data_IF_829771594000
#
_entry.id   IF_829771594000
#
_cell.length_a   1.000
_cell.length_b   1.000
_cell.length_c   1.000
_cell.angle_alpha   90.00
_cell.angle_beta   90.00
_cell.angle_gamma   90.00
#
_symmetry.space_group_name_H-M   'P 1'
#
loop_
_entity.id
_entity.type
_entity.pdbx_description
1 polymer ?
#
# COMPACT_ATOMS: atom_id res chain seq x y z
N UNK A 1 -3.32 28.14 9.33
CA UNK A 1 -3.09 27.23 8.34
C UNK A 1 -4.30 26.79 7.16
N UNK A 2 -4.10 26.83 5.86
CA UNK A 2 -5.27 26.70 5.41
C UNK A 2 -5.62 25.20 5.26
N UNK A 3 -6.39 24.49 5.27
CA UNK A 3 -6.74 22.76 5.41
C UNK A 3 -5.66 22.00 4.04
N UNK A 4 -6.06 23.05 3.07
CA UNK A 4 -5.04 22.54 1.83
C UNK A 4 -3.75 22.57 2.16
N UNK A 5 -3.15 23.70 2.28
CA UNK A 5 -1.88 23.84 2.81
C UNK A 5 -0.93 22.87 3.30
N UNK A 6 -1.99 21.86 3.92
CA UNK A 6 -1.17 20.59 4.75
C UNK A 6 -1.52 19.13 4.49
N UNK A 7 -2.26 19.18 3.09
CA UNK A 7 -2.55 17.81 2.15
C UNK A 7 -0.96 17.34 1.52
N UNK A 8 -0.16 18.25 0.66
CA UNK A 8 1.04 17.87 0.37
C UNK A 8 1.84 16.78 1.36
N UNK A 9 2.35 17.82 2.75
CA UNK A 9 3.08 16.75 3.48
C UNK A 9 1.82 16.11 4.38
N UNK A 10 0.91 16.10 4.92
CA UNK A 10 0.22 14.98 5.23
C UNK A 10 0.03 13.53 4.15
N UNK A 11 0.19 13.69 3.02
CA UNK A 11 0.27 12.81 2.15
C UNK A 11 1.75 12.32 1.85
N UNK A 12 2.56 12.63 2.08
CA UNK A 12 3.75 11.85 2.16
C UNK A 12 4.06 11.18 3.44
N UNK A 13 3.95 11.85 4.67
CA UNK A 13 3.54 10.84 6.00
C UNK A 13 2.60 9.95 5.56
N UNK A 14 1.17 9.86 5.82
CA UNK A 14 0.71 8.78 5.47
C UNK A 14 1.09 7.49 4.66
N UNK A 15 1.51 7.69 3.40
CA UNK A 15 2.46 6.71 2.10
C UNK A 15 3.74 6.65 3.22
N UNK A 16 4.70 7.30 3.21
CA UNK A 16 5.80 6.61 4.31
C UNK A 16 5.27 5.58 5.55
N UNK A 17 4.33 6.29 6.64
CA UNK A 17 4.20 5.47 7.59
C UNK A 17 3.42 4.13 7.69
N UNK A 18 2.73 3.71 6.35
CA UNK A 18 2.40 3.00 5.62
C UNK A 18 2.89 2.03 4.82
N UNK A 19 4.01 2.20 4.69
CA UNK A 19 5.19 1.72 3.91
C UNK A 19 6.11 0.94 4.99
N UNK A 20 6.39 2.20 6.29
CA UNK A 20 7.01 1.28 7.48
C UNK A 20 5.94 0.12 7.92
N UNK A 21 4.90 0.13 8.33
CA UNK A 21 3.58 -0.86 8.77
C UNK A 21 4.16 -1.87 7.50
N UNK A 22 4.02 -1.90 6.33
CA UNK A 22 3.77 -3.31 5.15
C UNK A 22 5.74 -3.57 5.88
N UNK A 23 6.36 -3.00 6.36
CA UNK A 23 7.95 -3.50 6.78
C UNK A 23 7.87 -4.36 7.52
N UNK A 24 7.00 -3.86 8.58
CA UNK A 24 6.99 -4.56 10.28
C UNK A 24 5.89 -5.75 9.58
N UNK A 25 5.57 -5.69 8.65
CA UNK A 25 4.31 -6.79 8.37
C UNK A 25 5.29 -8.34 7.77
N UNK A 26 6.58 -7.68 7.37
CA UNK A 26 7.24 -8.40 7.04
C UNK A 26 7.91 -9.38 7.82
N UNK A 27 8.50 -8.35 9.30
CA UNK A 27 9.30 -8.67 10.14
C UNK A 27 8.60 -10.13 10.86
N UNK A 28 7.40 -9.76 11.20
CA UNK A 28 6.84 -10.75 12.16
C UNK A 28 5.69 -11.68 11.21
N UNK A 29 6.31 -11.96 9.70
CA UNK A 29 5.33 -12.75 8.62
C UNK A 29 5.60 -13.88 9.32
N UNK A 30 6.22 -14.82 10.20
CA UNK A 30 6.31 -15.83 10.33
C UNK A 30 5.29 -16.29 11.49
N UNK A 31 4.97 -15.48 12.15
CA UNK A 31 4.11 -15.52 13.31
C UNK A 31 2.44 -15.57 12.55
N UNK A 32 2.32 -14.98 12.04
CA UNK A 32 1.15 -15.19 11.01
C UNK A 32 0.94 -15.99 10.30
N UNK A 33 1.58 -16.59 9.81
CA UNK A 33 1.97 -17.59 9.18
C UNK A 33 1.49 -18.90 9.70
N UNK A 34 2.09 -19.13 11.02
CA UNK A 34 1.95 -20.18 11.66
C UNK A 34 0.56 -20.24 12.54
N UNK A 35 -0.14 -19.06 13.07
CA UNK A 35 -1.15 -19.07 13.10
C UNK A 35 -2.53 -19.23 11.92
N UNK A 36 -1.99 -19.19 11.10
CA UNK A 36 -3.18 -19.56 9.69
C UNK A 36 -3.30 -20.91 9.70
N UNK A 37 -1.74 -21.84 10.25
CA UNK A 37 -2.11 -23.39 9.78
C UNK A 37 -2.71 -24.45 11.04
N UNK A 38 -3.06 -25.38 10.38
CA UNK A 38 -3.92 -26.52 11.30
C UNK A 38 -2.62 -26.63 12.28
N UNK A 39 -3.06 -27.51 13.79
CA UNK A 39 -2.70 -27.63 14.47
C UNK A 39 -1.16 -28.91 14.31
N UNK A 40 -1.85 -29.81 13.02
CA UNK A 40 -0.57 -30.24 12.00
C UNK A 40 -0.35 -30.03 10.91
N UNK A 41 0.79 -29.36 10.37
CA UNK A 41 0.98 -29.13 9.29
C UNK A 41 2.40 -29.83 8.56
N UNK A 42 2.37 -30.05 7.15
CA UNK A 42 3.85 -30.33 6.46
C UNK A 42 4.29 -28.67 6.05
N UNK A 43 5.67 -28.91 5.42
CA UNK A 43 6.34 -27.80 5.19
C UNK A 43 5.61 -27.05 3.78
N UNK A 44 5.10 -28.39 3.18
CA UNK A 44 4.82 -27.56 1.92
C UNK A 44 3.29 -26.65 2.15
N UNK A 45 2.65 -26.91 3.41
CA UNK A 45 1.77 -25.64 3.45
C UNK A 45 2.78 -24.67 3.78
N UNK A 46 3.78 -24.87 4.66
CA UNK A 46 3.68 -23.40 5.19
C UNK A 46 4.59 -22.49 4.22
N UNK A 47 5.83 -23.43 3.57
CA UNK A 47 6.25 -22.33 2.38
C UNK A 47 5.07 -22.15 1.08
N UNK A 48 4.36 -22.35 1.07
CA UNK A 48 3.24 -21.93 0.19
C UNK A 48 2.84 -20.66 0.85
N UNK A 49 2.48 -20.35 2.22
CA UNK A 49 1.43 -19.57 3.00
C UNK A 49 2.73 -18.42 2.91
N UNK A 50 4.32 -18.77 2.80
CA UNK A 50 5.05 -17.74 3.16
C UNK A 50 5.38 -17.05 1.72
N UNK A 51 5.31 -18.21 0.81
CA UNK A 51 5.18 -17.48 -0.49
C UNK A 51 4.04 -16.45 -1.54
N UNK A 52 2.69 -16.99 -0.52
CA UNK A 52 1.36 -16.31 -0.96
C UNK A 52 2.31 -14.61 0.40
N UNK A 53 2.48 -14.77 1.13
CA UNK A 53 2.64 -13.48 2.10
C UNK A 53 3.63 -12.74 1.51
N UNK A 54 4.57 -13.40 1.04
CA UNK A 54 5.38 -12.51 0.74
C UNK A 54 5.68 -11.56 -1.04
N UNK A 55 4.75 -12.17 -1.34
CA UNK A 55 4.08 -12.08 -2.95
C UNK A 55 3.57 -10.75 -2.18
N UNK A 56 1.95 -10.57 -1.64
CA UNK A 56 1.19 -9.45 -1.23
C UNK A 56 2.07 -8.67 -0.85
N UNK A 57 3.00 -8.76 0.37
CA UNK A 57 3.83 -7.53 0.61
C UNK A 57 4.61 -6.96 -0.26
N UNK A 58 5.21 -7.59 -1.16
CA UNK A 58 5.64 -7.09 -2.29
C UNK A 58 5.37 -6.38 -2.96
N UNK A 59 3.88 -6.84 -3.39
CA UNK A 59 2.49 -5.70 -4.22
C UNK A 59 3.13 -4.65 -3.36
N UNK A 60 2.30 -4.64 -2.32
CA UNK A 60 1.96 -3.37 -1.14
C UNK A 60 2.98 -2.34 -1.68
N UNK A 61 4.44 -3.15 -1.04
CA UNK A 61 5.50 -2.06 -1.59
C UNK A 61 5.74 -1.14 -2.37
N UNK A 62 5.63 -2.06 -3.76
CA UNK A 62 5.61 -1.75 -4.94
C UNK A 62 4.71 -0.77 -5.51
N UNK A 63 3.46 -0.98 -5.03
CA UNK A 63 1.86 -0.20 -5.23
C UNK A 63 2.34 1.59 -4.36
N UNK A 64 2.90 1.30 -3.14
CA UNK A 64 3.13 2.65 -2.12
C UNK A 64 4.16 3.19 -3.04
N UNK A 65 5.10 2.41 -3.15
CA UNK A 65 6.84 3.46 -4.10
C UNK A 65 5.88 3.58 -5.06
N UNK A 66 5.25 3.63 -6.25
CA UNK A 66 4.70 3.72 -7.22
C UNK A 66 4.09 4.87 -7.09
N UNK A 67 2.91 4.98 -5.86
CA UNK A 67 2.32 6.44 -5.39
C UNK A 67 3.25 7.64 -5.08
N UNK A 68 4.38 7.02 -4.15
CA UNK A 68 5.31 7.78 -3.95
C UNK A 68 6.20 8.19 -4.99
N UNK A 69 6.42 7.71 -5.61
CA UNK A 69 7.21 8.48 -7.27
C UNK A 69 6.29 9.21 -7.75
N UNK A 70 5.27 8.85 -8.52
CA UNK A 70 3.95 9.84 -8.90
C UNK A 70 3.62 11.35 -8.12
N UNK A 71 3.56 11.15 -6.77
CA UNK A 71 3.57 12.51 -6.11
C UNK A 71 5.27 13.07 -5.60
N UNK A 72 6.03 12.56 -5.87
CA UNK A 72 7.39 13.11 -5.86
C UNK A 72 7.85 14.04 -7.06
N UNK A 73 7.31 13.23 -8.02
CA UNK A 73 7.94 13.62 -9.92
C UNK A 73 6.71 15.05 -9.81
N UNK A 74 5.55 14.68 -9.59
CA UNK A 74 5.13 16.06 -9.18
C UNK A 74 3.37 15.72 -10.46
N UNK A 75 3.41 14.53 -10.74
CA UNK A 75 2.13 13.54 -11.43
C UNK A 75 0.96 13.94 -10.66
N UNK A 76 0.94 13.68 -9.84
CA UNK A 76 -0.43 13.84 -8.65
C UNK A 76 -0.47 14.77 -7.65
N UNK A 77 0.66 15.28 -7.51
CA UNK A 77 0.83 16.36 -6.53
C UNK A 77 -0.05 17.63 -6.09
N UNK A 78 -0.86 17.47 -7.43
CA UNK A 78 -1.50 19.07 -7.26
C UNK A 78 -3.27 18.67 -7.83
N UNK A 79 -3.33 17.47 -7.34
CA UNK A 79 -4.66 16.85 -7.50
C UNK A 79 -5.48 16.29 -5.96
N UNK A 80 -6.19 17.36 -5.47
CA UNK A 80 -6.19 17.31 -4.50
C UNK A 80 -7.30 15.77 -3.90
N UNK A 81 -8.11 16.18 -4.91
CA UNK A 81 -9.16 14.47 -4.91
C UNK A 81 -8.61 13.91 -4.33
N UNK A 82 -7.26 13.44 -5.31
CA UNK A 82 -6.68 11.74 -5.39
C UNK A 82 -5.83 11.85 -3.96
N UNK A 83 -4.96 13.00 -3.65
CA UNK A 83 -4.20 13.14 -2.88
C UNK A 83 -5.26 12.68 -0.89
N UNK A 84 -6.15 13.50 -1.25
CA UNK A 84 -7.46 13.04 -0.13
C UNK A 84 -7.20 11.76 0.08
N UNK A 85 -8.10 10.70 -0.70
CA UNK A 85 -8.10 9.44 -1.19
C UNK A 85 -6.50 8.79 -0.87
N UNK A 86 -5.44 8.71 -1.40
CA UNK A 86 -3.86 8.46 -1.30
C UNK A 86 -4.28 8.33 0.85
N UNK A 87 -4.25 9.62 1.14
CA UNK A 87 -4.30 9.64 2.61
C UNK A 87 -5.35 9.09 3.44
N UNK A 88 -6.67 8.93 3.25
CA UNK A 88 -7.14 8.08 3.95
C UNK A 88 -7.24 6.86 3.56
N UNK A 89 -6.93 6.12 2.48
CA UNK A 89 -6.61 4.72 2.59
C UNK A 89 -5.30 4.39 3.21
N UNK A 90 -4.09 5.13 2.88
CA UNK A 90 -3.25 4.98 2.99
C UNK A 90 -2.80 4.92 5.24
N UNK A 91 -3.48 5.85 5.55
CA UNK A 91 -3.95 5.95 6.82
C UNK A 91 -4.73 4.27 7.58
N UNK A 92 -5.92 4.06 6.80
CA UNK A 92 -6.84 3.07 7.51
C UNK A 92 -5.71 1.82 7.28
N UNK A 93 -5.26 1.49 6.07
CA UNK A 93 -4.16 0.57 5.82
C UNK A 93 -3.22 0.46 6.58
N UNK A 94 -2.41 1.59 7.25
CA UNK A 94 -1.84 1.14 8.62
C UNK A 94 -1.96 1.11 9.39
N UNK A 95 -3.11 1.73 10.19
CA UNK A 95 -4.42 0.72 11.19
C UNK A 95 -3.98 -0.27 11.34
N UNK A 96 -4.63 -0.56 9.86
CA UNK A 96 -5.28 -1.99 9.82
C UNK A 96 -4.02 -3.04 9.95
N UNK A 97 -2.93 -2.48 8.96
CA UNK A 97 -1.59 -3.29 9.20
C UNK A 97 -1.07 -3.38 10.95
N UNK A 98 -1.22 -2.43 11.55
CA UNK A 98 -0.69 -2.51 12.98
C UNK A 98 -1.35 -3.51 13.75
N UNK A 99 -3.06 -3.29 13.62
CA UNK A 99 -3.85 -4.26 14.14
C UNK A 99 -3.43 -5.76 13.99
N UNK A 100 -3.12 -5.58 12.58
CA UNK A 100 -2.91 -6.84 12.31
C UNK A 100 -1.62 -7.54 12.90
N UNK A 101 -0.62 -6.80 13.10
CA UNK A 101 0.79 -7.24 13.81
C UNK A 101 0.21 -7.50 15.04
N UNK A 102 -0.63 -6.57 15.97
CA UNK A 102 -0.93 -6.52 17.23
C UNK A 102 -1.30 -8.48 17.66
N UNK A 103 -2.16 -8.16 16.64
CA UNK A 103 -3.24 -9.82 16.89
C UNK A 103 -2.70 -10.99 16.21
N UNK A 104 -1.68 -10.91 15.52
CA UNK A 104 -0.97 -11.82 14.27
C UNK A 104 -2.08 -12.75 13.93
N UNK A 105 -3.17 -11.76 12.85
CA UNK A 105 -3.62 -11.99 11.86
C UNK A 105 -3.29 -13.22 10.79
N UNK A 106 -4.39 -13.76 10.43
CA UNK A 106 -4.38 -15.06 9.44
C UNK A 106 -3.43 -14.42 7.92
N UNK A 107 -3.01 -14.80 7.24
CA UNK A 107 -2.35 -14.43 6.40
C UNK A 107 -2.97 -13.82 5.22
N UNK A 108 -4.09 -14.37 5.20
CA UNK A 108 -5.44 -13.60 3.84
C UNK A 108 -5.50 -12.86 4.46
N UNK A 109 -5.50 -12.14 5.38
CA UNK A 109 -5.74 -10.74 5.82
C UNK A 109 -5.40 -9.58 5.29
N UNK A 110 -4.03 -9.92 4.75
CA UNK A 110 -3.18 -8.95 4.52
C UNK A 110 -3.74 -8.85 2.35
N UNK A 111 -4.04 -9.58 1.53
CA UNK A 111 -4.59 -9.95 0.78
C UNK A 111 -5.99 -8.66 0.39
N UNK A 112 -6.47 -8.87 1.11
CA UNK A 112 -7.69 -8.19 1.90
C UNK A 112 -7.17 -6.45 1.87
N UNK A 113 -5.95 -6.22 2.79
CA UNK A 113 -5.81 -4.39 2.89
C UNK A 113 -4.82 -4.20 1.72
N UNK A 114 -4.02 -5.71 0.74
CA UNK A 114 -3.49 -5.02 -0.45
C UNK A 114 -4.80 -4.47 -1.22
N UNK A 115 -6.12 -5.16 -1.88
CA UNK A 115 -6.98 -4.77 -2.28
C UNK A 115 -7.89 -3.85 -2.45
N UNK A 116 -7.97 -3.50 -1.05
CA UNK A 116 -8.47 -1.93 -0.78
C UNK A 116 -8.07 -1.04 -0.76
N UNK A 117 -6.69 -0.96 0.15
CA UNK A 117 -6.05 0.34 0.35
C UNK A 117 -4.54 0.41 -0.55
N UNK A 118 -3.92 -0.62 -1.43
CA UNK A 118 -3.12 -0.34 -1.88
C UNK A 118 -3.17 -0.21 -3.62
N UNK A 119 -4.05 -1.71 -3.84
CA UNK A 119 -4.43 -1.59 -5.30
C UNK A 119 -5.09 -0.95 -6.00
N UNK A 120 -5.95 -0.29 -5.67
CA UNK A 120 -6.90 0.69 -5.74
C UNK A 120 -6.27 2.44 -6.16
N UNK A 121 -5.77 2.50 -5.13
CA UNK A 121 -5.07 4.22 -4.83
C UNK A 121 -3.74 3.80 -5.93
N UNK A 122 -3.54 2.91 -6.02
CA UNK A 122 -1.92 2.87 -7.06
C UNK A 122 -2.34 2.86 -8.55
N UNK A 123 -4.02 2.00 -8.76
CA UNK A 123 -4.24 2.09 -10.29
C UNK A 123 -4.93 2.99 -10.43
N UNK A 124 -5.22 4.71 -9.54
CA UNK A 124 -5.62 5.72 -10.27
C UNK A 124 -4.33 6.58 -10.62
N UNK A 125 -3.26 6.18 -9.83
CA UNK A 125 -1.97 6.86 -9.68
C UNK A 125 -1.61 6.61 -11.37
N UNK A 126 -1.80 5.56 -11.52
CA UNK A 126 -1.34 4.73 -13.09
C UNK A 126 -2.03 5.68 -13.87
N UNK A 127 -3.42 5.57 -14.09
CA UNK A 127 -4.39 6.12 -14.60
C UNK A 127 -3.69 7.63 -14.64
N UNK A 128 -3.81 8.46 -13.86
CA UNK A 128 -3.29 9.77 -13.71
C UNK A 128 -2.01 9.87 -14.74
N UNK A 129 -0.63 9.32 -14.18
CA UNK A 129 0.49 9.18 -14.92
C UNK A 129 -0.16 9.29 -16.19
N UNK A 130 -0.43 8.11 -16.56
CA UNK A 130 -0.96 7.86 -18.46
C UNK A 130 -1.40 9.41 -18.90
N UNK A 131 -2.59 9.35 -18.06
CA UNK A 131 -3.09 10.80 -18.26
C UNK A 131 -2.17 11.84 -18.48
N UNK A 132 -1.44 12.36 -17.97
CA UNK A 132 -0.47 13.30 -17.92
C UNK A 132 0.52 13.24 -18.91
N UNK A 133 1.02 11.76 -19.41
CA UNK A 133 2.25 12.04 -21.00
C UNK A 133 1.18 11.59 -22.26
N UNK A 134 -0.27 11.56 -21.87
CA UNK A 134 -0.92 11.90 -23.49
C UNK A 134 -1.05 12.93 -23.36
N UNK A 135 -1.40 13.90 -22.28
CA UNK A 135 -1.91 15.22 -22.33
C UNK A 135 -0.52 16.26 -22.96
N UNK A 136 0.60 15.46 -22.36
CA UNK A 136 1.86 15.95 -22.49
C UNK A 136 2.39 16.00 -23.77
N UNK A 137 1.81 14.81 -24.83
CA UNK A 137 1.64 14.55 -26.33
C UNK A 137 0.98 15.43 -27.08
N UNK A 138 0.21 15.64 -26.55
CA UNK A 138 -0.51 16.34 -27.74
C UNK A 138 -0.52 18.28 -27.82
N UNK A 139 0.38 18.76 -26.75
CA UNK A 139 1.19 19.83 -27.01
C UNK A 139 2.44 20.39 -27.80
N UNK A 140 2.68 19.13 -28.22
CA UNK A 140 3.78 19.43 -29.15
C UNK A 140 3.68 18.97 -30.41
N UNK A 141 2.48 18.39 -31.20
CA UNK A 141 1.83 18.51 -32.43
C UNK A 141 1.40 20.11 -32.44
#
# INVERSE_FOLDING_TARGET
MKAFDALIPTRFMASICFLISVMMVFSTMADNIIVSLPSTYSQTSYDSYKSSLNLVLSLHIICICFNLAGFLFGFSMFIPSHTILVIISHTIGCIYSCVAIMETWHYLNFWYIWAFFSAPVAFIEACIVIGTFSLGSLNIT
#
